data_IF_072078517012
#
_entry.id   IF_072078517012
#
_cell.length_a   1.000
_cell.length_b   1.000
_cell.length_c   1.000
_cell.angle_alpha   90.00
_cell.angle_beta   90.00
_cell.angle_gamma   90.00
#
_symmetry.space_group_name_H-M   'P 1'
#
loop_
_entity.id
_entity.type
_entity.pdbx_description
1 polymer ?
#
# COMPACT_ATOMS: atom_id res chain seq x y z
N UNK A 1 -26.67 -14.53 -11.17
CA UNK A 1 -25.78 -13.75 -10.58
C UNK A 1 -25.45 -15.02 -9.52
N UNK A 2 -24.17 -15.35 -9.77
CA UNK A 2 -23.11 -16.60 -10.07
C UNK A 2 -21.94 -16.07 -11.22
N UNK A 3 -21.16 -16.09 -10.50
CA UNK A 3 -20.19 -16.79 -9.42
C UNK A 3 -18.33 -16.44 -9.89
N UNK A 4 -18.23 -15.35 -8.59
CA UNK A 4 -16.91 -14.88 -8.35
C UNK A 4 -16.09 -16.24 -8.76
N UNK A 5 -15.41 -16.76 -9.81
CA UNK A 5 -14.71 -17.56 -10.10
C UNK A 5 -13.39 -17.57 -8.87
N UNK A 6 -13.95 -18.09 -7.77
CA UNK A 6 -13.03 -17.97 -6.94
C UNK A 6 -11.52 -18.91 -7.19
N UNK A 7 -10.67 -18.66 -8.01
CA UNK A 7 -9.25 -19.09 -8.35
C UNK A 7 -8.42 -19.00 -6.82
N UNK A 8 -8.71 -19.92 -6.24
CA UNK A 8 -7.88 -20.45 -4.88
C UNK A 8 -6.58 -20.33 -4.77
N UNK A 9 -6.23 -18.47 -3.96
CA UNK A 9 -5.23 -18.35 -4.31
C UNK A 9 -4.89 -19.16 -2.59
N UNK A 10 -4.44 -20.41 -2.84
CA UNK A 10 -4.03 -21.28 -1.36
C UNK A 10 -3.33 -20.33 -0.46
N UNK A 11 -2.73 -19.44 -0.66
CA UNK A 11 -1.78 -18.79 0.36
C UNK A 11 -1.47 -17.09 0.30
N UNK A 12 -2.30 -16.84 1.32
CA UNK A 12 -2.23 -15.95 2.28
C UNK A 12 -3.34 -14.88 1.68
N UNK A 13 -4.83 -15.00 1.97
CA UNK A 13 -5.98 -14.70 1.30
C UNK A 13 -6.10 -13.07 1.44
N UNK A 14 -6.46 -12.27 0.46
CA UNK A 14 -6.51 -11.06 0.49
C UNK A 14 -8.64 -11.34 -0.52
N UNK A 15 -9.47 -12.10 -0.21
CA UNK A 15 -10.79 -12.05 -0.33
C UNK A 15 -11.24 -13.63 -0.18
N UNK A 16 -11.23 -14.29 1.36
CA UNK A 16 -11.78 -15.73 1.42
C UNK A 16 -12.89 -15.54 2.38
N UNK A 17 -13.57 -15.83 2.17
CA UNK A 17 -14.61 -16.39 3.53
C UNK A 17 -14.28 -17.07 4.48
N UNK A 18 -14.74 -16.71 6.17
CA UNK A 18 -13.96 -16.88 6.96
C UNK A 18 -14.31 -18.47 7.57
N UNK A 19 -13.12 -18.67 8.12
CA UNK A 19 -13.07 -20.10 8.85
C UNK A 19 -12.12 -20.01 9.78
N UNK A 20 -11.54 -18.79 9.76
CA UNK A 20 -10.46 -18.69 10.59
C UNK A 20 -11.04 -17.61 12.16
N UNK A 21 -10.81 -18.29 13.73
CA UNK A 21 -11.16 -17.73 14.55
C UNK A 21 -10.67 -16.20 14.28
N UNK A 22 -11.33 -15.27 15.24
CA UNK A 22 -10.61 -14.00 15.48
C UNK A 22 -10.16 -13.40 16.17
N UNK A 23 -8.80 -13.20 15.95
CA UNK A 23 -7.52 -12.46 16.05
C UNK A 23 -7.03 -11.34 15.77
N UNK A 24 -7.71 -10.85 14.96
CA UNK A 24 -7.37 -9.54 13.95
C UNK A 24 -8.87 -8.71 13.15
N UNK A 25 -8.65 -7.55 13.47
CA UNK A 25 -7.72 -6.89 14.07
C UNK A 25 -8.19 -6.67 15.63
N UNK A 26 -7.60 -6.43 16.57
CA UNK A 26 -7.94 -6.69 18.11
C UNK A 26 -8.83 -4.86 17.89
N UNK A 27 -9.75 -5.08 19.29
CA UNK A 27 -10.55 -3.97 19.87
C UNK A 27 -9.15 -2.82 19.94
N UNK A 28 -9.18 -1.97 19.21
CA UNK A 28 -8.39 -0.75 19.14
C UNK A 28 -9.38 0.20 20.43
N UNK A 29 -8.55 0.86 21.42
CA UNK A 29 -9.00 2.34 22.19
C UNK A 29 -8.56 3.49 21.41
N UNK A 30 -10.27 4.05 21.30
CA UNK A 30 -10.41 5.58 20.64
C UNK A 30 -9.58 6.72 20.69
N UNK A 31 -8.55 7.33 20.23
CA UNK A 31 -7.85 8.03 20.89
C UNK A 31 -6.35 7.92 21.10
N UNK A 32 -5.84 6.36 21.11
CA UNK A 32 -4.90 5.55 21.47
C UNK A 32 -3.98 5.52 20.52
N UNK A 33 -2.78 5.40 20.32
CA UNK A 33 -2.06 5.28 19.51
C UNK A 33 -1.92 3.72 19.35
N UNK A 34 -1.74 3.09 18.23
CA UNK A 34 -1.71 1.66 18.19
C UNK A 34 -0.48 0.85 17.58
N UNK A 35 -0.08 0.46 17.57
CA UNK A 35 1.11 -1.12 16.89
C UNK A 35 1.39 -1.15 15.77
N UNK A 36 0.60 -0.04 14.68
CA UNK A 36 0.83 -0.45 13.30
C UNK A 36 1.10 1.01 12.39
N UNK A 37 1.90 0.13 11.61
CA UNK A 37 2.53 1.67 10.66
C UNK A 37 1.61 1.66 9.55
N UNK A 38 1.19 2.83 9.30
CA UNK A 38 -0.06 2.96 8.03
C UNK A 38 0.53 3.52 6.51
N UNK A 39 0.62 3.98 5.46
CA UNK A 39 1.40 4.63 5.00
C UNK A 39 0.97 5.82 5.39
N UNK A 40 -0.45 6.07 5.50
CA UNK A 40 -1.24 7.35 5.53
C UNK A 40 -0.19 8.45 6.66
N UNK A 41 0.28 7.77 7.94
CA UNK A 41 1.66 7.85 8.61
C UNK A 41 2.37 9.04 8.20
N UNK A 42 2.86 8.08 7.28
CA UNK A 42 4.09 8.71 6.42
C UNK A 42 3.73 9.98 5.16
N UNK A 43 2.62 9.50 4.80
CA UNK A 43 2.12 10.44 3.54
C UNK A 43 1.75 11.60 3.46
N UNK A 44 0.79 11.59 4.73
CA UNK A 44 0.12 13.02 4.97
C UNK A 44 0.74 13.99 5.80
N UNK A 45 1.42 13.68 7.11
CA UNK A 45 2.27 14.92 6.95
C UNK A 45 3.38 15.40 6.28
N UNK A 46 3.93 14.72 5.30
CA UNK A 46 5.02 15.34 4.27
C UNK A 46 4.09 16.11 3.34
N UNK A 47 3.47 15.32 2.71
CA UNK A 47 2.34 15.73 1.65
C UNK A 47 2.00 17.69 1.94
N UNK A 48 1.47 17.83 2.86
CA UNK A 48 1.57 19.00 3.66
C UNK A 48 2.14 19.42 4.26
N UNK A 49 3.72 19.50 4.02
CA UNK A 49 4.57 20.06 5.36
C UNK A 49 4.62 20.04 6.95
N UNK A 50 3.66 19.43 7.00
CA UNK A 50 3.95 18.94 8.49
C UNK A 50 4.81 18.42 9.07
N UNK A 51 5.50 17.80 8.36
CA UNK A 51 6.47 17.01 8.43
C UNK A 51 7.68 17.29 9.52
N UNK A 52 8.70 17.21 9.95
CA UNK A 52 9.99 17.57 9.91
C UNK A 52 11.13 16.39 9.83
N UNK A 53 12.41 17.20 9.25
CA UNK A 53 13.66 16.42 9.11
C UNK A 53 13.79 15.45 10.20
N UNK A 54 13.28 15.13 11.36
CA UNK A 54 13.48 13.67 12.18
C UNK A 54 12.48 12.74 11.86
N UNK A 55 11.70 13.32 11.35
CA UNK A 55 10.72 11.89 10.67
C UNK A 55 11.13 11.28 9.20
N UNK A 56 12.20 11.80 8.76
CA UNK A 56 12.49 11.69 7.66
C UNK A 56 12.70 9.57 7.23
N UNK A 57 13.43 9.43 8.79
CA UNK A 57 13.69 7.92 8.76
C UNK A 57 12.42 7.17 8.13
N UNK A 58 11.02 7.82 8.31
CA UNK A 58 9.98 6.61 7.74
C UNK A 58 9.93 6.48 6.14
N UNK A 59 10.79 7.24 5.79
CA UNK A 59 10.60 6.95 4.40
C UNK A 59 11.28 5.21 4.31
N UNK A 60 12.08 5.06 4.53
CA UNK A 60 13.19 4.15 4.68
C UNK A 60 11.94 2.54 4.27
N UNK A 61 10.94 2.77 5.29
CA UNK A 61 9.40 1.69 5.10
C UNK A 61 9.12 1.68 3.35
N UNK A 62 9.45 2.34 2.68
CA UNK A 62 8.83 2.38 1.21
C UNK A 62 9.86 1.75 0.32
N UNK A 63 11.64 1.24 1.31
CA UNK A 63 11.95 -0.04 0.69
C UNK A 63 12.24 -1.17 1.17
N UNK A 64 11.38 -1.48 2.42
CA UNK A 64 11.37 -2.80 3.41
C UNK A 64 10.46 -3.32 2.61
N UNK A 65 10.89 -4.45 2.43
CA UNK A 65 9.69 -6.02 1.99
C UNK A 65 8.89 -5.98 2.96
N UNK A 66 9.62 -6.07 4.59
CA UNK A 66 8.84 -6.40 5.80
C UNK A 66 7.48 -5.07 5.95
N UNK A 67 8.08 -4.10 5.13
CA UNK A 67 7.32 -2.50 5.39
C UNK A 67 6.09 -2.20 4.05
N UNK A 68 6.24 -1.34 3.56
CA UNK A 68 5.62 -1.08 2.47
C UNK A 68 5.38 -1.72 1.11
N UNK A 69 7.31 -2.10 1.39
CA UNK A 69 7.37 -2.35 -0.35
C UNK A 69 6.95 -3.92 -0.97
N UNK A 70 6.57 -3.64 -2.14
CA UNK A 70 5.97 -4.88 -2.64
C UNK A 70 6.61 -4.92 -4.07
N UNK A 71 5.92 -5.90 -4.68
CA UNK A 71 6.11 -6.23 -6.18
C UNK A 71 5.38 -5.21 -6.99
N UNK A 72 4.28 -4.82 -6.80
CA UNK A 72 3.59 -3.70 -7.46
C UNK A 72 2.79 -2.31 -6.97
N UNK A 73 3.39 -2.08 -6.15
CA UNK A 73 3.05 -0.76 -5.47
C UNK A 73 3.81 -0.71 -3.87
N UNK A 74 2.88 0.70 -3.18
CA UNK A 74 3.32 0.24 -1.49
C UNK A 74 1.92 -0.25 -1.10
N UNK A 75 1.91 -0.71 0.11
CA UNK A 75 1.18 -1.53 0.82
C UNK A 75 0.92 -0.24 1.72
N UNK A 76 -0.69 0.00 2.02
CA UNK A 76 -0.69 0.34 2.75
C UNK A 76 -0.85 0.45 4.48
N UNK A 77 -0.44 -0.78 4.67
CA UNK A 77 -0.24 -1.00 6.17
C UNK A 77 0.99 -2.02 5.93
N UNK A 78 2.27 -1.80 6.80
CA UNK A 78 3.34 -2.78 7.18
C UNK A 78 3.07 -4.25 6.45
N UNK A 79 3.91 -4.82 6.29
CA UNK A 79 3.97 -6.26 5.99
C UNK A 79 4.12 -7.29 7.15
N UNK A 80 4.79 -6.63 7.78
CA UNK A 80 5.05 -7.30 9.11
C UNK A 80 4.19 -7.69 10.43
N UNK A 81 3.39 -6.42 10.42
CA UNK A 81 1.90 -6.34 11.45
C UNK A 81 1.44 -7.73 11.51
N UNK A 82 1.30 -8.37 12.85
CA UNK A 82 0.48 -9.82 12.38
C UNK A 82 -1.12 -9.64 12.05
N UNK A 83 -1.79 -8.68 11.89
CA UNK A 83 -2.99 -8.00 11.41
C UNK A 83 -2.53 -7.76 9.70
N UNK A 84 -1.74 -8.15 9.01
CA UNK A 84 -1.29 -7.97 7.55
C UNK A 84 -2.15 -8.90 7.09
N UNK A 85 -2.89 -8.01 5.94
CA UNK A 85 -3.56 -8.79 5.20
C UNK A 85 -4.88 -9.86 5.81
N UNK A 86 -5.75 -9.04 7.14
CA UNK A 86 -6.36 -10.01 7.72
C UNK A 86 -7.72 -10.15 6.63
N UNK A 87 -8.14 -11.40 6.76
CA UNK A 87 -9.63 -11.39 5.74
C UNK A 87 -10.31 -10.79 6.18
N UNK A 88 -11.39 -9.57 5.80
CA UNK A 88 -12.59 -9.26 6.12
C UNK A 88 -13.49 -9.29 4.76
N UNK A 89 -14.66 -9.33 5.21
CA UNK A 89 -15.97 -9.36 4.19
C UNK A 89 -16.09 -8.05 3.05
N UNK A 90 -15.08 -7.67 3.22
CA UNK A 90 -15.41 -5.78 3.02
C UNK A 90 -14.13 -5.64 2.02
N UNK A 91 -14.67 -5.80 0.43
CA UNK A 91 -13.74 -5.59 -0.53
C UNK A 91 -13.01 -4.44 -0.35
N UNK A 92 -13.58 -2.91 -0.12
CA UNK A 92 -12.83 -1.89 0.13
C UNK A 92 -11.84 -1.67 1.40
N UNK A 93 -11.41 -2.64 1.58
CA UNK A 93 -10.86 -2.73 3.19
C UNK A 93 -9.07 -2.39 3.18
N UNK A 94 -8.86 -1.52 4.19
CA UNK A 94 -7.59 -0.48 4.15
C UNK A 94 -6.72 -1.28 4.81
N UNK A 95 -6.15 -2.86 4.98
CA UNK A 95 -5.97 -3.78 5.77
C UNK A 95 -4.19 -4.45 4.59
N UNK A 96 -4.50 -4.19 3.47
CA UNK A 96 -2.89 -4.75 2.82
C UNK A 96 -2.66 -4.22 1.28
N UNK A 97 -3.73 -3.88 0.80
CA UNK A 97 -3.35 -3.44 -0.61
C UNK A 97 -3.03 -2.56 -0.85
N UNK A 98 -2.29 -2.78 -2.17
CA UNK A 98 -1.94 -1.10 -2.72
C UNK A 98 -3.37 -0.62 -3.54
N UNK A 99 -3.17 1.26 -2.49
CA UNK A 99 -3.93 2.25 -3.17
C UNK A 99 -4.31 2.87 -4.26
N UNK A 100 -4.33 3.52 -5.39
CA UNK A 100 -4.47 4.24 -5.89
C UNK A 100 -4.04 5.88 -5.39
N UNK A 101 -5.29 5.48 -4.62
CA UNK A 101 -5.35 7.21 -3.75
C UNK A 101 -4.53 7.43 -2.17
N UNK A 102 -3.70 6.21 -1.93
CA UNK A 102 -2.57 6.45 -1.20
C UNK A 102 -1.46 6.46 -1.86
N UNK A 103 -1.34 5.66 -2.90
CA UNK A 103 -0.38 5.70 -3.83
C UNK A 103 0.17 7.20 -4.03
N UNK A 104 -0.60 7.97 -4.29
CA UNK A 104 -0.76 8.89 -5.47
C UNK A 104 -0.31 10.25 -4.21
N UNK A 105 -0.91 9.95 -2.85
CA UNK A 105 -0.27 10.68 -2.04
C UNK A 105 0.84 10.83 -1.35
N UNK A 106 1.76 9.04 -1.26
CA UNK A 106 2.92 8.68 -1.25
C UNK A 106 4.01 9.80 -2.14
N UNK A 107 3.29 9.72 -3.78
CA UNK A 107 4.27 10.78 -5.17
C UNK A 107 4.51 11.74 -4.67
N UNK A 108 3.38 12.25 -3.97
CA UNK A 108 3.63 13.97 -3.53
C UNK A 108 4.02 14.24 -2.32
N UNK A 109 4.19 13.38 -1.55
CA UNK A 109 5.11 13.45 -0.36
C UNK A 109 6.62 13.18 -0.72
N UNK A 110 6.46 12.36 -1.26
CA UNK A 110 8.07 12.18 -1.94
C UNK A 110 8.54 12.87 -2.99
N UNK A 111 8.17 13.41 -3.27
CA UNK A 111 8.44 14.95 -4.29
C UNK A 111 8.48 16.29 -3.59
N UNK A 112 7.50 16.43 -2.02
CA UNK A 112 7.89 17.34 -1.12
C UNK A 112 9.14 17.13 -0.10
N UNK A 113 9.02 15.78 0.26
CA UNK A 113 10.21 15.57 0.80
C UNK A 113 11.78 15.90 0.22
N UNK A 114 11.95 15.45 -1.01
CA UNK A 114 13.17 15.56 -2.15
C UNK A 114 13.55 16.90 -2.80
N UNK A 115 12.26 17.82 -2.64
CA UNK A 115 12.30 19.37 -3.18
C UNK A 115 11.93 20.07 -2.25
N UNK A 116 11.64 20.05 -1.09
CA UNK A 116 11.06 20.76 0.14
C UNK A 116 12.31 21.29 1.16
N UNK A 117 11.96 21.66 2.12
CA UNK A 117 13.12 22.80 3.34
C UNK A 117 13.65 21.54 3.79
N UNK A 118 13.45 20.10 3.57
CA UNK A 118 14.45 18.95 4.44
C UNK A 118 14.90 18.74 3.33
N UNK A 119 14.99 18.89 2.08
CA UNK A 119 15.33 17.74 0.77
C UNK A 119 17.71 17.42 1.17
N UNK A 120 18.14 18.57 2.03
CA UNK A 120 19.60 18.33 2.24
C UNK A 120 20.03 17.06 2.97
N UNK A 121 18.54 16.34 4.12
CA UNK A 121 18.43 15.71 4.72
C UNK A 121 18.18 14.37 4.74
N UNK A 122 17.69 14.37 3.39
CA UNK A 122 16.38 12.91 2.80
C UNK A 122 17.61 11.85 2.48
N UNK A 123 19.34 12.09 2.06
CA UNK A 123 19.44 11.27 1.49
C UNK A 123 19.67 9.60 2.09
N UNK A 124 20.16 9.51 2.99
CA UNK A 124 20.19 8.44 3.78
C UNK A 124 18.93 7.49 4.11
N UNK A 125 17.35 8.46 3.56
CA UNK A 125 16.43 7.79 3.90
C UNK A 125 15.44 8.00 2.51
N UNK A 126 15.48 9.04 1.74
CA UNK A 126 14.80 8.84 0.41
C UNK A 126 15.77 9.92 -0.40
N UNK A 127 15.82 8.70 -1.90
CA UNK A 127 16.91 9.16 -2.94
C UNK A 127 16.19 9.35 -4.05
N UNK A 128 16.39 10.32 -5.25
CA UNK A 128 15.58 10.34 -6.13
C UNK A 128 15.30 9.12 -7.30
N UNK A 129 16.27 8.00 -6.79
CA UNK A 129 16.37 6.73 -7.57
C UNK A 129 14.90 6.12 -6.92
N UNK A 130 14.77 6.44 -5.52
CA UNK A 130 13.44 5.39 -5.01
C UNK A 130 12.02 6.28 -5.32
N UNK A 131 12.34 7.57 -5.94
CA UNK A 131 10.75 8.00 -6.12
C UNK A 131 10.76 7.44 -7.90
N UNK A 132 11.83 7.02 -8.43
CA UNK A 132 12.05 6.76 -9.69
C UNK A 132 11.76 5.25 -10.01
N UNK A 133 11.56 4.13 -9.30
CA UNK A 133 10.92 3.09 -8.66
C UNK A 133 9.53 3.16 -8.30
N UNK A 134 9.85 3.73 -7.16
CA UNK A 134 7.93 4.00 -6.96
C UNK A 134 7.12 4.19 -8.35
N UNK A 135 7.41 5.11 -8.87
CA UNK A 135 6.84 5.63 -10.05
C UNK A 135 6.30 4.88 -11.20
N UNK A 136 7.52 3.80 -11.04
CA UNK A 136 8.14 2.90 -12.63
C UNK A 136 6.64 1.72 -11.92
N UNK A 137 6.90 1.13 -10.64
CA UNK A 137 6.23 0.09 -9.93
C UNK A 137 4.13 0.56 -10.34
N UNK A 138 4.44 2.02 -10.14
CA UNK A 138 2.98 2.48 -9.84
C UNK A 138 2.22 2.46 -11.41
N UNK A 139 3.10 3.19 -12.25
CA UNK A 139 2.46 2.85 -13.72
C UNK A 139 2.68 1.29 -14.58
N UNK A 140 3.37 0.61 -13.54
CA UNK A 140 3.27 -1.09 -14.53
C UNK A 140 1.91 -1.59 -13.91
N UNK A 141 1.42 -1.16 -12.58
CA UNK A 141 0.19 -1.84 -11.90
C UNK A 141 -0.90 -1.64 -12.92
N UNK A 142 -0.43 -0.65 -13.47
CA UNK A 142 -2.24 0.25 -14.19
C UNK A 142 -2.15 -0.50 -15.52
N UNK A 143 -0.52 -1.30 -15.93
CA UNK A 143 -0.94 -2.04 -17.21
C UNK A 143 -1.17 -3.76 -17.27
N UNK A 144 -1.04 -3.90 -15.67
CA UNK A 144 -1.53 -5.47 -15.56
C UNK A 144 -3.17 -5.31 -15.47
N UNK A 145 -3.64 -6.35 -16.47
CA UNK A 145 -4.98 -6.37 -16.63
C UNK A 145 -5.07 -8.67 -16.36
N UNK A 146 -5.30 -8.74 -14.98
CA UNK A 146 -5.70 -9.44 -14.22
C UNK A 146 -7.24 -8.97 -13.93
N UNK A 147 -7.75 -7.95 -14.55
CA UNK A 147 -9.43 -7.84 -14.79
C UNK A 147 -10.41 -8.56 -15.84
N UNK A 148 -11.62 -9.15 -15.49
CA UNK A 148 -12.21 -9.85 -16.27
C UNK A 148 -12.13 -9.52 -17.88
N UNK A 149 -11.99 -8.19 -18.23
CA UNK A 149 -12.63 -7.45 -18.90
C UNK A 149 -11.53 -6.47 -19.78
N UNK A 150 -10.17 -6.32 -19.51
CA UNK A 150 -9.08 -5.82 -20.08
C UNK A 150 -7.92 -6.86 -20.22
N UNK A 151 -7.61 -6.69 -21.94
CA UNK A 151 -6.56 -7.28 -22.39
C UNK A 151 -5.50 -7.23 -21.37
N UNK A 152 -4.53 -7.83 -21.24
CA UNK A 152 -2.80 -8.01 -20.62
C UNK A 152 -2.37 -6.82 -21.45
N UNK A 153 -2.19 -5.84 -20.71
CA UNK A 153 -1.16 -4.55 -21.29
C UNK A 153 -1.95 -3.42 -21.42
N UNK A 154 -3.35 -3.09 -21.73
CA UNK A 154 -4.61 -1.97 -21.79
C UNK A 154 -4.16 -1.78 -20.32
N UNK A 155 -4.02 0.02 -20.65
CA UNK A 155 -4.01 0.52 -18.91
C UNK A 155 -5.76 0.49 -18.68
N UNK A 156 -5.56 0.43 -17.42
CA UNK A 156 -6.44 -0.07 -16.69
C UNK A 156 -6.05 0.99 -15.22
N UNK A 157 -7.21 1.54 -14.63
CA UNK A 157 -7.45 1.77 -12.70
C UNK A 157 -8.58 1.39 -11.98
N UNK A 158 -8.67 0.58 -11.05
CA UNK A 158 -9.91 0.49 -10.14
C UNK A 158 -9.34 0.58 -8.79
N UNK A 159 -9.92 0.23 -7.75
CA UNK A 159 -9.88 0.68 -6.53
C UNK A 159 -8.76 0.50 -5.81
N UNK A 160 -8.16 -0.86 -5.77
CA UNK A 160 -7.34 -1.36 -4.94
C UNK A 160 -6.46 -2.71 -5.78
N UNK A 161 -5.41 -2.73 -5.21
CA UNK A 161 -4.68 -3.78 -6.48
C UNK A 161 -3.85 -4.62 -5.15
N UNK A 162 -3.64 -6.02 -6.00
CA UNK A 162 -2.60 -7.19 -4.83
C UNK A 162 -1.15 -6.91 -4.84
N UNK A 163 -0.75 -6.57 -3.75
CA UNK A 163 0.63 -6.35 -3.64
C UNK A 163 1.99 -6.86 -4.28
N UNK A 164 1.42 -8.12 -4.25
CA UNK A 164 2.94 -9.26 -4.82
C UNK A 164 1.91 -9.96 -5.96
N UNK A 165 0.91 -10.39 -6.00
CA UNK A 165 0.52 -10.78 -7.36
C UNK A 165 0.40 -10.25 -8.49
N UNK A 166 -0.44 -8.79 -8.00
CA UNK A 166 -0.42 -8.37 -9.37
C UNK A 166 -1.59 -8.50 -10.35
N UNK A 167 -3.11 -8.49 -8.98
CA UNK A 167 -4.56 -8.49 -9.68
C UNK A 167 -5.37 -7.26 -8.83
N UNK A 168 -6.44 -6.69 -9.62
CA UNK A 168 -7.37 -5.96 -9.31
C UNK A 168 -8.30 -6.56 -8.06
N UNK A 169 -8.15 -5.99 -6.84
CA UNK A 169 -9.09 -6.86 -5.48
C UNK A 169 -10.39 -6.35 -5.11
N UNK A 170 -10.40 -5.26 -6.10
CA UNK A 170 -11.98 -4.61 -5.59
C UNK A 170 -12.47 -3.79 -6.71
N UNK A 171 -13.45 -4.18 -7.57
CA UNK A 171 -13.90 -3.23 -8.92
C UNK A 171 -15.44 -2.79 -8.48
#
# INVERSE_FOLDING_TARGET
MAEVRSGRTKVGCLMCPPKRKRRCPPEWARGELVDVRELAGLTTPWMFGAASASHAAAFQQVRDANGFDSQWGARIAERRHRCYNFTTSCVTSWHAAVWPFESSKLGAAMIAALRGPHARKMAPHLRPADFGRFLAKYARMHTQGRAEEVAKGDPFIAESFHPDEGYWVSR
#
